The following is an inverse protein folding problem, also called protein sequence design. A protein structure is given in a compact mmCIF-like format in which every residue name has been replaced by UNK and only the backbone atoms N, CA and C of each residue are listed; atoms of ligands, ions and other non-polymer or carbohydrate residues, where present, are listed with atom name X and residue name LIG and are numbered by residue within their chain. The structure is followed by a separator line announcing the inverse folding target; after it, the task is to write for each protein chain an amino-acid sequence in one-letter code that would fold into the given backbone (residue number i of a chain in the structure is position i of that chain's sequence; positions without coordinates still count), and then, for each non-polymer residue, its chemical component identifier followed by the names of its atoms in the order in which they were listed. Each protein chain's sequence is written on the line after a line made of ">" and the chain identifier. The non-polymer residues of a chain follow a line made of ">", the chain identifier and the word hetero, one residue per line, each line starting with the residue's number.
data_IF_324989399071
#
_entry.id   IF_324989399071
#
_cell.length_a   1.000
_cell.length_b   1.000
_cell.length_c   1.000
_cell.angle_alpha   90.00
_cell.angle_beta   90.00
_cell.angle_gamma   90.00
#
_symmetry.space_group_name_H-M   'P 1'
#
loop_
_entity.id
_entity.type
_entity.pdbx_description
1 polymer ?
#
# COMPACT_ATOMS: atom_id res chain seq x y z
N UNK A 1 -17.29 -3.55 -12.75
CA UNK A 1 -17.06 -4.22 -14.09
C UNK A 1 -17.68 -5.72 -13.62
N UNK A 2 -18.80 -5.74 -14.20
CA UNK A 2 -18.90 -7.03 -14.43
C UNK A 2 -17.94 -8.13 -15.60
N UNK A 3 -17.41 -9.05 -15.27
CA UNK A 3 -16.97 -10.13 -16.12
C UNK A 3 -17.39 -10.47 -17.09
N UNK A 4 -17.30 -10.79 -17.77
CA UNK A 4 -17.97 -12.38 -19.09
C UNK A 4 -17.57 -13.43 -17.83
N UNK A 5 -18.58 -14.59 -18.75
CA UNK A 5 -19.25 -15.65 -17.80
C UNK A 5 -17.63 -16.23 -18.67
N UNK A 6 -17.27 -17.94 -18.04
CA UNK A 6 -15.91 -18.13 -18.49
C UNK A 6 -16.15 -18.78 -20.12
N UNK A 7 -17.40 -19.25 -20.21
CA UNK A 7 -17.55 -19.55 -21.70
C UNK A 7 -17.60 -18.31 -22.63
N UNK A 8 -17.95 -16.78 -22.46
CA UNK A 8 -17.90 -16.33 -23.13
C UNK A 8 -16.52 -15.40 -22.98
N UNK A 9 -15.40 -15.22 -22.26
CA UNK A 9 -14.33 -15.38 -21.85
C UNK A 9 -13.53 -15.86 -22.69
N UNK A 10 -13.84 -16.82 -22.77
CA UNK A 10 -12.80 -17.79 -23.54
C UNK A 10 -13.03 -17.82 -25.21
N UNK A 11 -14.01 -17.42 -25.86
CA UNK A 11 -14.86 -17.52 -27.12
C UNK A 11 -14.63 -16.02 -27.48
N UNK A 12 -14.50 -15.02 -26.66
CA UNK A 12 -13.77 -13.63 -26.54
C UNK A 12 -12.29 -14.03 -27.15
N UNK A 13 -11.09 -14.54 -26.17
CA UNK A 13 -9.58 -14.58 -26.00
C UNK A 13 -9.58 -15.30 -27.04
N UNK A 14 -10.28 -16.23 -27.70
CA UNK A 14 -9.69 -17.00 -28.53
C UNK A 14 -9.90 -16.79 -30.07
N UNK A 15 -10.77 -15.84 -29.90
CA UNK A 15 -11.23 -15.27 -31.37
C UNK A 15 -10.14 -14.29 -31.26
N UNK A 16 -9.60 -13.13 -30.45
CA UNK A 16 -8.54 -12.44 -30.59
C UNK A 16 -7.28 -13.43 -30.70
N UNK A 17 -6.92 -14.72 -30.45
CA UNK A 17 -5.65 -14.81 -30.09
C UNK A 17 -5.59 -15.93 -31.60
N UNK A 18 -6.71 -17.08 -32.00
CA UNK A 18 -6.33 -17.98 -32.76
C UNK A 18 -7.49 -17.57 -34.41
N UNK A 19 -8.03 -16.46 -34.13
CA UNK A 19 -8.89 -15.83 -34.90
C UNK A 19 -10.16 -17.07 -35.85
N UNK A 20 -10.38 -17.87 -34.53
CA UNK A 20 -11.40 -18.97 -34.53
C UNK A 20 -11.83 -18.74 -32.90
N UNK A 21 -13.19 -19.46 -32.73
CA UNK A 21 -13.84 -19.94 -31.38
C UNK A 21 -13.18 -21.54 -30.90
N UNK A 22 -11.90 -21.72 -30.89
CA UNK A 22 -11.70 -23.20 -31.20
C UNK A 22 -9.77 -22.53 -30.85
N UNK A 23 -9.36 -23.32 -29.55
CA UNK A 23 -8.08 -23.26 -29.20
C UNK A 23 -7.33 -24.62 -29.93
N UNK A 24 -5.93 -24.57 -30.43
CA UNK A 24 -4.88 -25.40 -31.03
C UNK A 24 -4.50 -26.69 -29.68
N UNK A 25 -4.63 -27.93 -30.46
CA UNK A 25 -3.85 -28.80 -28.71
C UNK A 25 -3.09 -28.58 -28.36
N UNK A 26 -3.24 -28.70 -27.02
CA UNK A 26 -2.05 -28.28 -26.01
C UNK A 26 -1.87 -26.67 -25.45
N UNK A 27 -2.87 -25.68 -25.64
CA UNK A 27 -2.71 -24.27 -25.47
C UNK A 27 -3.75 -23.88 -24.16
N UNK A 28 -4.81 -25.31 -23.50
CA UNK A 28 -5.49 -24.91 -23.13
C UNK A 28 -5.38 -24.32 -21.63
N UNK A 29 -4.22 -24.31 -21.00
CA UNK A 29 -3.44 -24.05 -19.78
C UNK A 29 -2.96 -22.53 -19.96
N UNK A 30 -2.51 -22.21 -20.84
CA UNK A 30 -2.37 -20.62 -21.35
C UNK A 30 -3.55 -20.03 -21.39
N UNK A 31 -4.69 -20.39 -21.86
CA UNK A 31 -5.99 -19.75 -22.31
C UNK A 31 -6.20 -19.50 -20.53
N UNK A 32 -6.52 -20.69 -20.10
CA UNK A 32 -7.32 -20.30 -18.69
C UNK A 32 -6.41 -20.14 -17.60
N UNK A 33 -5.33 -19.52 -17.50
CA UNK A 33 -4.14 -18.71 -17.33
C UNK A 33 -4.40 -17.31 -17.44
N UNK A 34 -4.23 -17.07 -18.46
CA UNK A 34 -5.05 -15.95 -19.19
C UNK A 34 -6.17 -15.37 -19.08
N UNK A 35 -7.04 -15.46 -19.09
CA UNK A 35 -8.27 -15.39 -18.61
C UNK A 35 -8.65 -15.39 -17.30
N UNK A 36 -8.13 -16.01 -15.88
CA UNK A 36 -7.63 -15.80 -14.54
C UNK A 36 -7.13 -14.14 -14.93
N UNK A 37 -5.77 -14.22 -15.52
CA UNK A 37 -5.06 -12.77 -14.90
C UNK A 37 -6.20 -11.60 -15.41
N UNK A 38 -6.60 -11.98 -16.91
CA UNK A 38 -7.94 -10.55 -17.17
C UNK A 38 -8.72 -10.79 -16.10
N UNK A 39 -9.64 -11.32 -15.39
CA UNK A 39 -10.59 -11.48 -14.34
C UNK A 39 -11.66 -11.14 -15.35
N UNK A 40 -11.65 -12.45 -16.65
CA UNK A 40 -12.49 -12.19 -17.31
C UNK A 40 -13.05 -10.80 -18.06
N UNK A 41 -12.23 -9.46 -18.03
CA UNK A 41 -12.58 -8.09 -18.56
C UNK A 41 -12.23 -8.60 -19.97
N UNK A 42 -13.76 -8.15 -20.72
CA UNK A 42 -13.63 -8.54 -22.18
C UNK A 42 -12.20 -7.60 -23.05
N UNK A 43 -12.27 -6.09 -22.28
CA UNK A 43 -11.04 -5.10 -23.10
C UNK A 43 -9.95 -5.99 -22.85
N UNK A 44 -9.57 -6.30 -21.68
CA UNK A 44 -8.24 -6.96 -21.53
C UNK A 44 -7.99 -8.38 -22.29
N UNK A 45 -9.07 -9.14 -22.20
CA UNK A 45 -8.96 -10.13 -22.94
C UNK A 45 -8.46 -9.75 -24.75
N UNK A 46 -9.14 -8.98 -25.02
CA UNK A 46 -8.93 -8.46 -26.50
C UNK A 46 -7.96 -8.15 -26.65
N UNK A 47 -6.94 -7.20 -25.96
CA UNK A 47 -5.74 -6.81 -25.68
C UNK A 47 -4.35 -8.02 -25.45
N UNK A 48 -4.74 -9.07 -24.91
CA UNK A 48 -3.88 -9.80 -24.63
C UNK A 48 -4.29 -10.85 -25.81
N UNK A 49 -5.40 -11.36 -26.16
CA UNK A 49 -5.28 -11.70 -27.10
C UNK A 49 -4.84 -11.63 -28.70
N UNK A 50 -5.05 -10.12 -28.88
CA UNK A 50 -4.20 -9.59 -29.86
C UNK A 50 -2.76 -9.77 -30.26
N UNK A 51 -2.06 -9.43 -28.89
CA UNK A 51 -0.82 -9.68 -29.11
C UNK A 51 0.01 -10.66 -29.08
N UNK A 52 -0.74 -11.75 -28.41
CA UNK A 52 -0.76 -13.65 -28.88
C UNK A 52 -0.62 -14.15 -30.00
N UNK A 53 -1.45 -13.26 -30.77
CA UNK A 53 -1.82 -13.66 -32.71
C UNK A 53 -0.68 -13.58 -33.38
N UNK A 54 -0.45 -14.76 -33.92
CA UNK A 54 1.07 -15.31 -34.45
C UNK A 54 1.86 -15.84 -34.00
N UNK A 55 1.99 -16.09 -32.35
CA UNK A 55 3.04 -16.57 -32.00
C UNK A 55 2.86 -18.14 -32.07
N UNK A 56 4.07 -18.56 -32.31
CA UNK A 56 3.38 -20.28 -32.83
C UNK A 56 4.00 -21.20 -31.75
N UNK A 57 4.63 -20.89 -30.93
CA UNK A 57 5.73 -21.81 -30.26
C UNK A 57 5.00 -21.43 -28.61
N UNK A 58 5.03 -22.69 -27.64
CA UNK A 58 4.47 -22.43 -26.22
C UNK A 58 5.23 -21.90 -25.33
N UNK A 59 6.62 -22.01 -25.93
CA UNK A 59 7.71 -20.77 -25.22
C UNK A 59 7.51 -19.39 -25.64
N UNK A 60 7.57 -18.97 -26.19
CA UNK A 60 6.67 -17.49 -26.74
C UNK A 60 5.65 -17.42 -26.15
N UNK A 61 4.57 -18.18 -25.33
CA UNK A 61 3.10 -17.83 -24.77
C UNK A 61 3.70 -17.98 -23.09
N UNK A 62 4.93 -19.00 -23.05
CA UNK A 62 4.85 -18.81 -21.69
C UNK A 62 5.80 -17.31 -21.19
N UNK A 63 6.80 -16.99 -22.14
CA UNK A 63 7.63 -15.80 -21.88
C UNK A 63 6.62 -14.64 -21.74
N UNK A 64 5.11 -14.34 -22.61
CA UNK A 64 4.94 -13.13 -22.87
C UNK A 64 3.75 -13.28 -21.04
N UNK A 65 3.65 -14.36 -20.90
CA UNK A 65 2.44 -14.49 -19.50
C UNK A 65 3.35 -14.48 -18.37
N UNK A 66 5.05 -14.38 -18.48
CA UNK A 66 5.60 -14.23 -17.14
C UNK A 66 6.35 -12.36 -17.44
N UNK A 67 6.06 -12.33 -18.74
CA UNK A 67 6.43 -10.77 -18.84
C UNK A 67 4.92 -10.39 -18.28
N UNK A 68 3.63 -10.03 -18.44
CA UNK A 68 2.40 -9.53 -18.49
C UNK A 68 2.34 -9.57 -16.25
N UNK A 69 2.66 -10.84 -15.83
CA UNK A 69 2.94 -11.09 -14.37
C UNK A 69 3.97 -10.14 -13.88
N UNK A 70 4.61 -9.88 -14.74
CA UNK A 70 6.19 -8.84 -14.24
C UNK A 70 5.83 -7.65 -14.36
N UNK A 71 5.00 -7.05 -15.08
CA UNK A 71 5.39 -5.82 -16.27
C UNK A 71 3.69 -5.62 -16.71
N UNK A 72 3.28 -4.48 -15.88
CA UNK A 72 1.69 -4.64 -16.52
C UNK A 72 1.96 -4.40 -18.30
N UNK A 73 0.79 -4.75 -18.79
CA UNK A 73 0.77 -4.76 -20.01
C UNK A 73 0.41 -3.08 -20.47
N UNK A 74 1.53 -1.91 -21.29
CA UNK A 74 1.36 -0.39 -21.37
C UNK A 74 -0.26 0.04 -21.59
N UNK A 75 -0.78 -0.87 -23.11
CA UNK A 75 -2.43 -0.52 -23.41
C UNK A 75 -3.37 -0.61 -22.02
N UNK A 76 -3.17 -2.23 -21.71
CA UNK A 76 -3.84 -2.01 -20.89
C UNK A 76 -4.18 -1.03 -19.36
N UNK A 77 -2.90 -0.78 -19.03
CA UNK A 77 -2.53 0.53 -17.77
C UNK A 77 -3.26 1.82 -18.51
N UNK A 78 -2.83 2.14 -19.88
CA UNK A 78 -3.21 3.66 -19.94
C UNK A 78 -4.88 3.29 -20.67
N UNK A 79 -5.85 2.18 -20.52
CA UNK A 79 -7.03 2.06 -20.76
C UNK A 79 -7.59 2.78 -19.03
N UNK A 80 -6.98 1.31 -18.24
CA UNK A 80 -7.04 1.44 -16.79
C UNK A 80 -7.19 2.76 -16.25
N UNK A 81 -6.11 3.30 -16.48
CA UNK A 81 -5.39 4.85 -16.24
C UNK A 81 -6.62 5.79 -16.53
N UNK A 82 -7.61 5.48 -17.62
CA UNK A 82 -8.37 6.68 -18.20
C UNK A 82 -9.20 6.85 -17.22
N UNK A 83 -9.75 5.83 -16.46
CA UNK A 83 -10.68 5.87 -15.18
C UNK A 83 -9.97 6.81 -13.85
N UNK A 84 -8.84 6.28 -13.60
CA UNK A 84 -7.72 7.03 -12.56
C UNK A 84 -7.91 8.60 -12.49
N UNK A 85 -7.77 8.60 -14.38
CA UNK A 85 -7.25 9.96 -14.40
C UNK A 85 -8.36 11.10 -14.32
N UNK A 86 -9.79 10.60 -14.60
CA UNK A 86 -11.37 11.57 -13.97
C UNK A 86 -11.36 11.37 -12.30
N UNK A 87 -10.81 10.71 -11.63
CA UNK A 87 -10.56 11.01 -10.16
C UNK A 87 -10.10 12.59 -10.07
N UNK A 88 -10.80 12.77 -8.67
CA UNK A 88 -10.32 14.32 -8.29
C UNK A 88 -8.96 13.86 -7.29
N UNK A 89 -8.24 14.88 -6.79
CA UNK A 89 -7.00 14.64 -5.98
C UNK A 89 -7.35 13.60 -4.79
N UNK A 90 -8.22 14.02 -3.75
CA UNK A 90 -8.26 12.79 -2.93
C UNK A 90 -8.95 11.89 -2.77
N UNK A 91 -9.65 11.64 -4.37
CA UNK A 91 -9.46 10.39 -4.95
C UNK A 91 -8.48 9.24 -5.23
N UNK A 92 -7.93 9.99 -5.91
CA UNK A 92 -6.65 9.37 -6.77
C UNK A 92 -6.04 9.60 -5.18
N UNK A 93 -5.64 10.06 -4.09
CA UNK A 93 -4.77 9.63 -2.97
C UNK A 93 -5.45 8.21 -2.48
N UNK A 94 -6.21 8.58 -2.22
CA UNK A 94 -7.26 7.01 -1.46
C UNK A 94 -7.41 5.98 -2.44
N UNK A 95 -7.27 6.19 -3.90
CA UNK A 95 -6.88 4.83 -4.80
C UNK A 95 -6.08 4.50 -4.49
N UNK A 96 -4.87 5.14 -4.65
CA UNK A 96 -2.97 4.66 -4.35
C UNK A 96 -3.09 4.43 -3.07
N UNK A 97 -3.32 4.89 -2.09
CA UNK A 97 -3.15 4.38 -0.58
C UNK A 97 -3.53 2.64 -0.86
N UNK A 98 -4.86 2.65 -1.27
CA UNK A 98 -5.40 1.72 -1.04
C UNK A 98 -4.52 0.45 -1.64
N UNK A 99 -4.50 0.42 -3.31
CA UNK A 99 -4.01 -0.01 -4.25
C UNK A 99 -2.75 -0.69 -3.92
N UNK A 100 -1.75 0.66 -2.92
CA UNK A 100 -0.60 0.28 -2.22
C UNK A 100 -0.54 -0.46 -1.04
N UNK A 101 -1.28 -0.34 -0.09
CA UNK A 101 -1.42 -0.66 1.39
C UNK A 101 -2.37 -1.23 2.31
N UNK A 102 -3.83 -1.13 1.48
CA UNK A 102 -4.95 -1.43 2.39
C UNK A 102 -6.06 -2.01 1.92
N UNK A 103 -5.12 -3.32 0.25
CA UNK A 103 -6.21 -4.35 0.22
C UNK A 103 -6.08 -5.37 0.80
N UNK A 104 -7.44 -6.04 1.18
CA UNK A 104 -7.59 -7.18 1.92
C UNK A 104 -7.72 -6.57 3.88
N UNK A 105 -7.60 -4.87 3.77
CA UNK A 105 -7.87 -4.82 5.13
C UNK A 105 -9.55 -4.16 5.58
N UNK A 106 -9.81 -4.62 6.40
CA UNK A 106 -11.36 -3.87 6.70
C UNK A 106 -11.85 -2.56 6.50
N UNK A 107 -12.83 -2.58 5.76
CA UNK A 107 -13.10 -1.00 5.48
C UNK A 107 -13.07 0.32 6.20
N UNK A 108 -14.01 -0.38 7.30
CA UNK A 108 -13.88 0.59 8.41
C UNK A 108 -12.74 1.01 9.17
N UNK A 109 -12.00 0.39 8.92
CA UNK A 109 -10.43 0.58 9.90
C UNK A 109 -9.45 1.44 8.47
N UNK A 110 -9.67 0.81 7.66
CA UNK A 110 -8.96 2.14 6.99
C UNK A 110 -9.65 3.05 6.22
N UNK A 111 -11.29 3.46 6.48
CA UNK A 111 -11.78 4.79 6.87
C UNK A 111 -11.04 5.82 7.97
N UNK A 112 -10.86 5.10 9.37
CA UNK A 112 -9.68 6.10 10.63
C UNK A 112 -9.07 6.57 10.05
N UNK A 113 -7.77 5.48 9.12
CA UNK A 113 -6.75 5.94 9.07
C UNK A 113 -6.54 7.11 7.79
N UNK A 114 -7.50 7.00 6.74
CA UNK A 114 -7.99 8.13 5.80
C UNK A 114 -8.37 9.35 5.93
N UNK A 115 -9.35 9.20 7.44
CA UNK A 115 -9.64 10.72 7.60
C UNK A 115 -8.65 11.29 8.30
N UNK A 116 -7.96 10.69 9.19
CA UNK A 116 -6.56 11.07 9.76
C UNK A 116 -5.86 12.02 9.00
N UNK A 117 -5.93 11.87 7.28
CA UNK A 117 -5.32 12.18 6.16
C UNK A 117 -5.78 13.26 5.81
N UNK A 118 -7.22 14.26 6.16
CA UNK A 118 -7.83 14.96 5.50
C UNK A 118 -8.18 14.10 4.44
N UNK A 119 -8.34 13.47 4.08
CA UNK A 119 -9.09 12.81 2.72
C UNK A 119 -10.24 13.00 2.27
N UNK A 120 -11.39 12.89 3.70
CA UNK A 120 -13.03 12.92 3.42
C UNK A 120 -13.05 11.85 2.94
N UNK A 121 -12.87 10.35 3.58
CA UNK A 121 -13.18 8.91 2.90
C UNK A 121 -14.36 8.60 2.78
N UNK A 122 -15.33 9.63 3.69
CA UNK A 122 -16.87 9.63 3.42
C UNK A 122 -17.10 9.88 2.41
N UNK A 123 -16.68 10.93 1.65
CA UNK A 123 -16.77 11.57 -0.12
C UNK A 123 -16.15 10.23 -0.52
N UNK A 124 -14.79 10.15 -0.79
CA UNK A 124 -14.11 9.65 -1.67
C UNK A 124 -14.54 7.74 -2.11
N UNK A 125 -14.54 7.09 -0.94
CA UNK A 125 -15.45 5.33 -0.84
C UNK A 125 -16.37 5.29 -1.54
N UNK A 126 -17.40 6.34 -1.41
CA UNK A 126 -18.71 5.58 -1.99
C UNK A 126 -18.56 5.97 -3.73
N UNK A 127 -17.77 6.76 -4.28
CA UNK A 127 -17.65 7.68 -5.67
C UNK A 127 -16.23 6.27 -6.32
N UNK A 128 -15.59 5.78 -5.84
CA UNK A 128 -14.55 4.68 -6.18
C UNK A 128 -15.10 3.62 -6.10
N UNK A 129 -16.15 3.38 -5.36
CA UNK A 129 -17.21 2.16 -5.22
C UNK A 129 -18.42 2.67 -6.29
N UNK A 130 -18.40 3.47 -6.50
CA UNK A 130 -19.95 3.51 -7.95
C UNK A 130 -18.90 3.09 -9.19
N UNK A 131 -17.95 3.67 -9.22
CA UNK A 131 -16.65 2.84 -10.45
C UNK A 131 -15.88 1.69 -10.24
N UNK A 132 -16.53 0.29 -9.61
CA UNK A 132 -16.48 -0.48 -9.20
C UNK A 132 -14.44 -0.50 -9.52
N UNK A 133 -13.92 0.69 -8.60
CA UNK A 133 -12.54 0.11 -8.14
C UNK A 133 -12.06 0.15 -6.90
N UNK A 134 -13.03 0.15 -6.00
CA UNK A 134 -12.15 -0.35 -4.49
C UNK A 134 -13.28 -1.76 -4.10
N UNK A 135 -14.31 -2.72 -4.91
CA UNK A 135 -14.98 -3.30 -4.27
C UNK A 135 -14.70 -3.83 -2.81
N UNK A 136 -16.06 -4.26 -2.08
CA UNK A 136 -15.68 -5.26 -0.74
C UNK A 136 -16.24 -6.15 -1.03
N UNK A 137 -15.29 -7.39 -0.10
CA UNK A 137 -16.16 -8.88 0.08
C UNK A 137 -17.14 -8.67 1.02
N UNK A 138 -17.13 -10.22 1.34
CA UNK A 138 -18.47 -10.25 2.11
C UNK A 138 -18.55 -10.05 3.63
N UNK A 139 -17.15 -10.13 3.99
CA UNK A 139 -16.58 -9.58 5.88
C UNK A 139 -15.76 -8.44 5.44
N UNK A 140 -16.66 -7.32 4.93
CA UNK A 140 -16.24 -5.40 4.95
C UNK A 140 -14.74 -5.60 4.67
N UNK A 141 -14.28 -6.55 3.92
CA UNK A 141 -12.59 -6.01 3.40
C UNK A 141 -12.78 -5.15 2.14
N UNK A 142 -11.42 -4.22 2.18
CA UNK A 142 -11.30 -3.91 0.99
C UNK A 142 -10.75 -4.89 -0.45
N UNK A 143 -11.57 -4.51 -1.40
CA UNK A 143 -11.04 -5.39 -2.84
C UNK A 143 -10.31 -4.66 -3.38
N UNK A 144 -9.34 -4.95 -4.56
CA UNK A 144 -8.87 -4.24 -5.99
C UNK A 144 -8.59 -5.28 -6.42
N UNK A 145 -9.18 -5.17 -7.84
CA UNK A 145 -9.05 -6.10 -9.00
C UNK A 145 -7.33 -6.24 -8.84
N UNK A 146 -6.56 -7.02 -9.39
CA UNK A 146 -4.69 -6.99 -9.52
C UNK A 146 -4.58 -6.02 -10.66
N UNK A 147 -5.34 -6.35 -11.73
CA UNK A 147 -4.55 -5.16 -12.83
C UNK A 147 -4.72 -3.76 -12.54
N UNK A 148 -5.66 -3.26 -11.88
CA UNK A 148 -6.21 -2.01 -10.95
C UNK A 148 -4.96 -1.72 -10.05
N UNK A 149 -4.98 -2.78 -9.61
CA UNK A 149 -3.74 -2.66 -8.07
C UNK A 149 -2.08 -2.10 -8.85
N UNK A 150 -2.02 -2.99 -9.76
CA UNK A 150 -0.82 -3.28 -10.26
C UNK A 150 -0.60 -2.02 -11.10
N UNK A 151 -1.71 -1.56 -11.83
CA UNK A 151 -1.47 0.34 -12.18
C UNK A 151 -1.29 1.16 -11.51
N UNK A 152 -2.45 1.12 -10.09
CA UNK A 152 -2.33 2.34 -9.26
C UNK A 152 -0.41 2.20 -8.76
N UNK A 153 0.32 1.19 -8.62
CA UNK A 153 1.38 0.71 -8.16
C UNK A 153 2.41 1.24 -9.23
N UNK A 154 1.93 1.45 -10.70
CA UNK A 154 2.80 1.70 -11.53
C UNK A 154 2.84 2.93 -12.07
N UNK A 155 1.65 3.97 -11.53
CA UNK A 155 1.26 5.15 -11.16
C UNK A 155 2.49 5.64 -9.87
N UNK A 156 2.88 5.41 -9.01
CA UNK A 156 3.47 5.68 -7.84
C UNK A 156 4.99 5.40 -8.65
N UNK A 157 5.10 4.43 -9.15
CA UNK A 157 6.53 4.03 -9.59
C UNK A 157 7.05 4.93 -10.37
N UNK A 158 6.23 5.23 -11.59
CA UNK A 158 6.57 6.58 -12.61
C UNK A 158 6.69 7.77 -12.39
N UNK A 159 6.28 8.04 -10.63
CA UNK A 159 7.00 9.48 -10.43
C UNK A 159 8.27 9.52 -9.75
N UNK A 160 9.11 8.78 -10.13
CA UNK A 160 10.43 9.19 -10.13
C UNK A 160 10.98 7.27 -10.08
N UNK A 161 12.61 7.17 -10.81
CA UNK A 161 13.42 6.04 -10.62
C UNK A 161 13.94 6.06 -9.45
N UNK A 162 14.19 7.09 -8.26
CA UNK A 162 14.66 7.42 -7.07
C UNK A 162 13.15 6.73 -5.90
N UNK A 163 13.54 5.74 -5.32
CA UNK A 163 12.54 5.46 -4.09
C UNK A 163 12.37 6.66 -3.28
N UNK A 164 13.25 7.52 -3.27
CA UNK A 164 13.54 8.54 -2.22
C UNK A 164 12.33 9.47 -2.78
N UNK A 165 11.85 9.56 -3.86
CA UNK A 165 11.12 10.76 -4.25
C UNK A 165 10.01 10.32 -4.87
N UNK A 166 9.50 9.09 -4.97
CA UNK A 166 8.31 8.45 -4.95
C UNK A 166 7.21 8.77 -3.21
N UNK A 167 5.76 8.78 -4.00
CA UNK A 167 5.15 9.27 -2.42
C UNK A 167 5.01 8.21 -1.48
N UNK A 168 4.80 7.10 -2.30
CA UNK A 168 4.49 5.65 -1.36
C UNK A 168 5.75 4.95 -1.80
N UNK A 169 6.10 4.22 -0.67
CA UNK A 169 6.73 3.10 -0.66
C UNK A 169 6.04 2.20 -0.14
N UNK A 170 6.56 0.45 -0.92
CA UNK A 170 5.50 -0.27 -0.69
C UNK A 170 6.39 -1.90 -1.28
N UNK A 171 7.47 -1.61 -1.45
CA UNK A 171 8.74 -2.56 -2.05
C UNK A 171 9.59 -2.86 -0.82
N UNK A 172 10.39 -3.77 -0.25
CA UNK A 172 10.97 -3.62 1.23
C UNK A 172 12.46 -2.69 1.00
N UNK A 173 13.12 -3.63 -0.87
CA UNK A 173 14.36 -3.40 -0.86
C UNK A 173 14.63 -1.31 -1.07
N UNK A 174 13.09 -1.06 -1.53
CA UNK A 174 12.64 0.41 -1.50
C UNK A 174 13.34 1.09 -0.38
N UNK A 175 11.95 0.55 0.15
CA UNK A 175 12.08 0.98 2.09
C UNK A 175 13.41 1.00 2.47
N UNK A 176 14.43 -0.19 2.64
CA UNK A 176 15.57 -0.32 3.31
C UNK A 176 16.54 0.73 2.70
N UNK A 177 16.25 0.92 1.47
CA UNK A 177 17.30 1.54 0.43
C UNK A 177 17.38 3.37 1.25
N UNK A 178 15.76 3.83 0.72
CA UNK A 178 15.38 5.27 1.39
C UNK A 178 15.97 5.61 2.98
N UNK A 179 15.63 3.99 4.06
CA UNK A 179 16.06 4.14 5.17
C UNK A 179 17.68 4.16 6.10
N UNK A 180 18.41 3.70 4.88
CA UNK A 180 19.44 2.80 5.28
C UNK A 180 20.34 4.34 4.87
N UNK A 181 20.48 4.80 3.51
CA UNK A 181 20.58 5.59 3.03
C UNK A 181 20.60 7.25 2.87
N UNK A 182 19.87 7.32 3.81
CA UNK A 182 19.33 8.74 3.86
C UNK A 182 18.28 9.19 2.80
N UNK A 183 17.96 8.82 1.79
CA UNK A 183 17.96 9.09 0.44
C UNK A 183 16.26 9.83 0.38
N UNK A 184 15.31 9.94 1.49
CA UNK A 184 13.93 10.26 1.39
C UNK A 184 13.82 11.33 1.18
N UNK A 185 12.86 11.55 0.28
CA UNK A 185 12.93 13.30 0.11
C UNK A 185 11.27 14.06 0.91
N UNK A 186 11.29 15.08 0.83
CA UNK A 186 9.83 15.84 0.90
C UNK A 186 8.75 15.33 0.19
N UNK A 187 8.98 14.72 -1.03
CA UNK A 187 7.88 13.80 -1.78
C UNK A 187 7.72 12.19 -0.83
N UNK A 188 7.98 12.37 -0.32
CA UNK A 188 7.93 10.50 0.71
C UNK A 188 6.43 10.62 1.39
N UNK A 189 5.33 10.45 1.34
CA UNK A 189 4.21 10.29 2.09
C UNK A 189 4.19 9.42 2.68
N UNK A 190 4.10 8.05 2.08
CA UNK A 190 3.86 6.84 2.97
C UNK A 190 4.85 5.79 2.88
N UNK A 191 5.43 5.34 4.13
CA UNK A 191 6.13 3.89 3.83
C UNK A 191 4.92 3.34 4.56
N UNK A 192 4.69 2.34 4.45
CA UNK A 192 3.78 1.23 4.68
C UNK A 192 4.32 0.19 4.37
N UNK A 193 4.90 -1.34 4.99
CA UNK A 193 5.92 -2.65 4.65
C UNK A 193 5.47 -3.23 5.59
N UNK A 194 5.03 -4.79 5.35
CA UNK A 194 5.36 -6.35 6.05
C UNK A 194 6.68 -6.65 5.74
N UNK A 195 7.76 -6.16 6.04
CA UNK A 195 8.93 -7.43 6.37
C UNK A 195 9.13 -8.89 6.01
N UNK A 196 9.23 -9.51 5.09
CA UNK A 196 9.58 -11.06 5.35
C UNK A 196 9.91 -11.80 6.93
N UNK A 197 9.94 -12.57 8.01
CA UNK A 197 9.78 -12.71 9.03
C UNK A 197 11.72 -13.44 8.81
N UNK A 198 12.65 -12.70 9.32
CA UNK A 198 13.54 -13.82 9.92
C UNK A 198 14.91 -13.59 9.05
N UNK A 199 15.41 -12.07 8.79
CA UNK A 199 16.62 -11.66 8.35
C UNK A 199 16.98 -10.49 8.12
N UNK A 200 16.63 -9.13 8.05
CA UNK A 200 16.82 -8.05 7.82
C UNK A 200 16.35 -6.94 8.91
N UNK A 201 17.90 -6.79 9.74
CA UNK A 201 18.02 -5.59 10.18
C UNK A 201 18.01 -4.25 9.60
N UNK A 202 17.39 -3.10 9.77
CA UNK A 202 17.69 -1.98 9.13
C UNK A 202 18.62 -0.93 9.75
N UNK A 203 19.78 -0.57 9.09
CA UNK A 203 20.52 0.09 10.09
C UNK A 203 19.90 1.91 9.68
N UNK A 204 19.14 2.71 10.93
CA UNK A 204 18.94 3.79 10.61
C UNK A 204 20.11 5.14 11.19
N UNK A 205 20.08 5.90 10.44
CA UNK A 205 20.95 6.98 10.35
C UNK A 205 19.92 8.11 11.74
N UNK A 206 20.83 8.62 12.37
CA UNK A 206 19.82 9.75 13.00
C UNK A 206 18.81 10.50 12.07
N UNK A 207 19.25 10.99 11.38
CA UNK A 207 18.52 11.95 10.08
C UNK A 207 17.73 11.06 9.31
N UNK A 208 17.43 9.66 9.15
CA UNK A 208 16.66 9.23 8.09
C UNK A 208 15.54 9.37 8.22
N UNK A 209 15.35 10.35 8.99
CA UNK A 209 13.64 10.73 8.46
C UNK A 209 13.36 12.39 8.41
N UNK A 210 14.47 12.97 7.76
CA UNK A 210 14.88 14.48 8.26
C UNK A 210 14.10 15.35 7.30
N UNK A 211 14.64 15.03 5.96
CA UNK A 211 14.04 15.19 4.68
C UNK A 211 12.43 15.02 4.21
N UNK A 212 11.91 13.81 4.86
CA UNK A 212 10.27 13.24 4.34
C UNK A 212 9.72 14.21 5.25
N UNK A 213 9.36 15.78 5.60
CA UNK A 213 8.31 16.63 5.68
C UNK A 213 7.09 16.29 5.39
N UNK A 214 6.85 15.96 4.65
CA UNK A 214 5.24 15.18 4.11
C UNK A 214 4.71 13.79 4.66
N UNK A 215 5.82 12.98 5.39
CA UNK A 215 5.12 11.59 5.63
C UNK A 215 4.33 11.48 6.79
N UNK A 216 2.98 11.17 5.81
CA UNK A 216 1.68 11.06 7.15
C UNK A 216 1.34 9.95 7.61
N UNK A 217 2.20 8.79 7.13
CA UNK A 217 1.93 7.26 7.56
C UNK A 217 3.12 7.00 7.48
N UNK A 218 3.73 6.30 8.53
CA UNK A 218 4.96 5.20 8.80
C UNK A 218 4.39 4.10 9.62
N UNK A 219 4.20 2.83 8.93
CA UNK A 219 4.18 1.43 9.39
C UNK A 219 5.03 0.68 8.74
N UNK A 220 6.02 -0.29 9.62
CA UNK A 220 6.61 -1.12 9.13
C UNK A 220 6.84 -2.15 10.65
N UNK A 221 6.20 -3.54 10.08
CA UNK A 221 5.72 -4.76 10.49
C UNK A 221 6.98 -5.57 9.86
N UNK A 222 7.29 -6.50 10.80
CA UNK A 222 8.24 -7.32 10.54
C UNK A 222 9.95 -7.39 10.54
N UNK A 223 10.16 -5.63 10.59
CA UNK A 223 11.36 -5.48 10.78
C UNK A 223 12.20 -5.44 12.15
N UNK A 224 13.31 -5.42 11.94
CA UNK A 224 14.71 -5.10 13.16
C UNK A 224 15.19 -3.48 13.00
N UNK A 225 14.98 -2.90 13.59
CA UNK A 225 15.92 -1.68 13.61
C UNK A 225 17.11 -1.52 14.57
N UNK A 226 17.87 -1.02 13.59
CA UNK A 226 19.46 -0.78 14.60
C UNK A 226 19.36 0.77 14.49
N UNK A 227 20.52 1.46 15.19
CA UNK A 227 21.07 2.65 15.31
C UNK A 227 20.44 3.93 16.63
N UNK A 228 20.96 4.97 16.00
CA UNK A 228 19.77 5.63 17.05
C UNK A 228 18.75 7.11 16.24
N UNK A 229 17.46 7.28 16.59
CA UNK A 229 16.69 8.22 15.89
C UNK A 229 16.94 9.90 16.09
N UNK A 230 17.47 10.97 15.67
CA UNK A 230 16.83 12.11 16.12
C UNK A 230 16.18 12.93 15.69
N UNK A 231 15.62 12.27 14.83
CA UNK A 231 14.32 13.35 14.04
C UNK A 231 13.00 12.06 13.86
N UNK A 232 11.82 13.00 13.70
CA UNK A 232 10.55 12.20 13.32
C UNK A 232 9.97 13.45 12.63
N UNK A 233 9.40 13.17 11.27
CA UNK A 233 8.02 14.16 10.78
C UNK A 233 7.07 15.00 11.27
N UNK A 234 7.09 16.32 12.15
CA UNK A 234 6.06 16.58 12.33
C UNK A 234 4.72 16.70 11.36
N UNK A 235 4.66 15.91 10.29
CA UNK A 235 3.56 15.73 9.25
C UNK A 235 3.00 14.10 10.08
N UNK A 236 4.05 13.52 10.52
CA UNK A 236 2.95 12.45 10.56
C UNK A 236 1.55 12.27 11.63
N UNK A 237 0.82 11.78 11.34
CA UNK A 237 -0.62 10.54 11.12
C UNK A 237 -0.94 10.33 11.57
N UNK A 238 -0.20 8.74 11.42
CA UNK A 238 -0.26 7.84 12.03
C UNK A 238 1.14 6.99 12.12
N UNK A 239 1.42 6.27 13.08
CA UNK A 239 2.74 5.82 13.45
C UNK A 239 2.38 4.58 13.86
N UNK A 240 2.84 3.03 13.07
CA UNK A 240 2.44 1.89 13.55
C UNK A 240 3.74 1.43 13.05
N UNK A 241 4.34 1.11 14.60
CA UNK A 241 5.98 1.17 14.58
C UNK A 241 6.01 -0.27 16.00
N UNK A 242 6.03 -1.33 15.46
CA UNK A 242 6.13 -2.12 16.51
C UNK A 242 7.66 -2.62 16.90
N UNK A 243 7.89 -2.99 18.17
CA UNK A 243 9.30 -3.03 18.35
C UNK A 243 10.74 -2.11 17.73
N UNK A 244 9.61 -1.03 17.98
CA UNK A 244 10.64 0.37 17.83
C UNK A 244 11.83 0.71 19.00
N UNK A 245 12.70 0.77 18.06
CA UNK A 245 14.21 1.20 18.78
C UNK A 245 14.69 2.37 19.57
N UNK A 246 13.73 3.74 19.75
CA UNK A 246 13.24 4.55 20.50
C UNK A 246 13.16 4.43 21.64
N UNK A 247 14.30 5.19 22.36
CA UNK A 247 14.24 5.20 24.01
C UNK A 247 13.19 6.15 24.11
N UNK A 248 13.22 7.53 23.61
CA UNK A 248 11.94 8.42 23.62
C UNK A 248 11.84 8.98 22.29
N UNK A 249 10.34 9.85 22.21
CA UNK A 249 10.58 10.18 21.24
C UNK A 249 11.16 11.59 20.88
N UNK A 250 11.90 12.09 19.76
CA UNK A 250 12.51 12.80 19.08
C UNK A 250 12.18 14.75 20.01
N UNK A 251 12.97 15.18 20.45
CA UNK A 251 12.80 16.71 20.96
C UNK A 251 12.02 17.32 20.32
N UNK A 252 12.28 17.36 19.33
CA UNK A 252 11.70 18.18 18.39
C UNK A 252 10.55 17.92 17.41
N UNK A 253 9.97 16.72 17.94
CA UNK A 253 8.88 16.23 17.10
C UNK A 253 7.88 16.30 18.31
N UNK A 254 6.79 17.37 18.03
CA UNK A 254 6.07 17.71 18.49
C UNK A 254 4.41 16.74 18.47
N UNK A 255 4.09 16.29 17.44
CA UNK A 255 3.46 15.25 17.53
C UNK A 255 1.98 15.94 17.25
N UNK A 256 1.74 17.23 16.92
CA UNK A 256 0.44 18.05 16.47
C UNK A 256 -0.16 17.33 15.64
N UNK A 257 -0.08 16.52 14.54
CA UNK A 257 -0.95 15.85 13.92
C UNK A 257 -1.15 14.52 14.19
N UNK A 258 -0.57 14.03 14.84
CA UNK A 258 -0.57 12.38 15.29
C UNK A 258 -2.00 12.01 15.73
N UNK A 259 -2.54 11.40 14.83
CA UNK A 259 -3.84 10.53 15.02
C UNK A 259 -3.67 8.82 16.01
N UNK A 260 -2.88 8.29 15.39
CA UNK A 260 -2.57 7.06 15.59
C UNK A 260 -1.50 6.56 16.32
N UNK A 261 -0.85 6.43 17.29
CA UNK A 261 0.39 5.74 18.20
C UNK A 261 -0.32 4.47 18.08
N UNK A 262 1.01 3.39 17.56
CA UNK A 262 1.00 1.87 17.81
C UNK A 262 2.08 1.71 17.89
N UNK A 263 2.89 1.68 19.14
CA UNK A 263 4.29 1.09 18.90
C UNK A 263 4.31 -0.33 20.27
N UNK A 264 3.74 -1.37 20.01
CA UNK A 264 4.13 -1.77 21.16
C UNK A 264 5.33 -2.29 21.26
N UNK A 265 5.75 -3.18 22.08
CA UNK A 265 7.08 -3.81 22.48
C UNK A 265 8.50 -3.21 22.47
N UNK A 266 8.01 -1.69 22.07
CA UNK A 266 8.75 -0.63 22.19
C UNK A 266 9.72 -0.25 23.20
N UNK A 267 10.98 -0.17 22.61
CA UNK A 267 12.16 0.44 23.83
C UNK A 267 12.00 1.65 24.61
N UNK A 268 10.73 2.36 24.52
CA UNK A 268 10.43 3.70 24.87
C UNK A 268 10.68 3.76 26.38
N UNK A 269 10.97 4.51 26.92
CA UNK A 269 11.21 4.55 28.34
C UNK A 269 10.32 6.04 28.96
N UNK A 270 10.28 6.62 28.10
CA UNK A 270 9.33 8.15 28.56
C UNK A 270 9.38 8.71 27.31
N UNK A 271 7.76 9.16 27.51
CA UNK A 271 6.95 9.96 26.51
C UNK A 271 6.07 10.48 27.20
N UNK A 272 5.86 12.21 26.34
CA UNK A 272 5.39 13.08 27.16
C UNK A 272 3.95 13.23 25.84
N UNK A 273 3.01 12.86 26.72
CA UNK A 273 1.78 12.98 25.64
C UNK A 273 1.16 13.94 25.67
N UNK A 274 1.34 15.21 24.91
CA UNK A 274 0.99 16.42 24.49
C UNK A 274 0.56 16.24 23.25
N UNK A 275 0.45 15.21 22.58
CA UNK A 275 -0.52 14.95 20.92
C UNK A 275 -2.22 15.63 21.16
N UNK A 276 -2.14 16.63 20.85
CA UNK A 276 -3.85 17.27 21.09
C UNK A 276 -4.98 16.15 19.94
N UNK A 277 -4.32 15.95 18.91
CA UNK A 277 -4.99 14.75 17.85
C UNK A 277 -5.18 13.43 18.33
N UNK A 278 -4.39 13.01 18.94
CA UNK A 278 -4.32 11.67 19.17
C UNK A 278 -5.31 10.87 19.52
N UNK A 279 -5.56 9.92 18.83
CA UNK A 279 -7.15 9.40 18.99
C UNK A 279 -7.13 8.12 19.60
N UNK A 280 -6.19 7.05 19.12
CA UNK A 280 -5.55 5.84 19.49
C UNK A 280 -4.38 5.96 20.47
N UNK A 281 -4.07 4.93 21.19
CA UNK A 281 -2.67 4.70 21.51
C UNK A 281 -2.56 3.07 22.13
N UNK A 282 -1.70 2.66 21.46
CA UNK A 282 -1.63 1.22 21.36
C UNK A 282 0.15 1.44 21.94
N UNK A 283 0.56 0.71 23.46
CA UNK A 283 1.75 0.73 23.83
C UNK A 283 1.74 -0.27 24.53
N UNK A 284 1.22 -1.34 24.36
CA UNK A 284 1.00 -2.84 24.76
C UNK A 284 2.48 -3.65 25.11
N UNK A 285 3.11 -3.99 25.58
CA UNK A 285 4.14 -4.86 26.02
C UNK A 285 5.37 -3.82 26.10
N UNK A 286 5.29 -2.65 26.51
CA UNK A 286 6.68 -1.54 26.67
C UNK A 286 7.05 -2.21 28.00
N UNK A 287 8.10 -3.11 28.24
CA UNK A 287 8.17 -3.27 29.22
C UNK A 287 9.10 -2.13 30.21
N UNK A 288 9.86 -1.35 29.11
CA UNK A 288 11.08 -0.42 29.18
C UNK A 288 10.41 0.89 30.15
N UNK A 289 9.03 1.27 29.68
CA UNK A 289 7.92 2.57 30.28
C UNK A 289 8.27 2.94 31.76
N UNK A 290 9.23 3.79 32.18
CA UNK A 290 8.77 4.36 33.67
C UNK A 290 8.29 5.32 33.60
N UNK A 291 8.13 6.11 33.05
CA UNK A 291 7.03 7.65 32.88
C UNK A 291 6.44 7.80 31.78
N UNK A 292 5.24 7.69 31.60
CA UNK A 292 3.87 8.49 31.10
C UNK A 292 3.57 9.84 31.83
N UNK A 293 3.90 11.07 31.38
CA UNK A 293 2.94 12.44 31.50
C UNK A 293 2.04 12.72 30.73
N UNK A 294 1.32 13.25 30.99
CA UNK A 294 0.21 14.40 30.49
C UNK A 294 -0.58 13.93 29.48
N UNK A 295 -0.92 12.15 29.74
CA UNK A 295 -2.35 11.73 29.03
C UNK A 295 -3.30 12.59 28.93
N UNK A 296 -3.68 13.68 30.48
CA UNK A 296 -4.78 14.91 30.30
C UNK A 296 -4.84 15.66 29.48
N UNK A 297 -3.63 15.43 28.90
CA UNK A 297 -3.37 16.55 27.42
C UNK A 297 -3.79 16.11 25.99
N UNK A 298 -3.88 14.98 26.28
CA UNK A 298 -4.95 14.08 24.85
C UNK A 298 -6.18 14.11 25.00
N UNK A 299 -6.91 16.02 24.74
CA UNK A 299 -8.37 15.51 24.94
C UNK A 299 -9.39 14.50 23.68
N UNK A 300 -8.62 14.29 22.48
CA UNK A 300 -9.60 13.60 21.60
C UNK A 300 -8.78 11.80 21.90
N UNK A 301 -8.40 11.59 23.12
CA UNK A 301 -7.89 10.45 23.02
C UNK A 301 -9.55 8.96 23.17
N UNK A 302 -9.92 8.19 22.24
CA UNK A 302 -10.43 7.22 22.78
C UNK A 302 -10.61 6.12 22.95
N UNK A 303 -9.13 5.25 22.99
CA UNK A 303 -8.56 4.34 22.77
C UNK A 303 -6.92 3.84 23.37
N UNK A 304 -6.75 3.50 24.69
CA UNK A 304 -5.94 3.34 25.37
C UNK A 304 -5.28 2.01 25.53
N UNK A 305 -4.25 1.23 24.54
CA UNK A 305 -4.25 0.05 25.12
C UNK A 305 -2.52 -0.08 25.84
N UNK A 306 -2.43 -0.04 26.84
CA UNK A 306 -1.20 -0.02 27.73
C UNK A 306 -1.70 -2.06 28.67
N UNK A 307 -0.77 -2.70 28.33
CA UNK A 307 -0.79 -3.74 29.14
C UNK A 307 0.91 -3.74 29.70
N UNK A 308 0.87 -3.92 30.79
CA UNK A 308 2.36 -4.13 31.40
C UNK A 308 2.86 -5.98 31.12
N UNK A 309 3.92 -6.32 30.61
CA UNK A 309 4.52 -7.37 30.96
C UNK A 309 4.06 -7.97 32.60
N UNK A 310 3.31 -8.75 32.55
CA UNK A 310 3.55 -9.64 34.13
C UNK A 310 5.03 -10.68 33.79
#
# INVERSE_FOLDING_TARGET
>A
MTGLNDDNAFELFCWHAFKRNKLDDGYGEFVEQIIDYAGSLPLVLTVLGSDLYGRREKSEWESALDQYRKIPHQDIQKILQTSYDRLSENEKNVFLDIACFFIGQRLHDVIKILDSFDFYPNSCIPRLKEKCLIPEDFNGRLQMHDLLRDMGREVVRKESPNPGECSRLFFHNDVREVLEEDIGTERVEVIDIDFPEGDDIIHLSPDAFKNMKRLRLFRCLNAHFFGELNCLPNSIRVLDWPKCPLQSMPSKFRGDKLSILHMPRSRIQEIRLEFKNLTVMNLKRCEFITKLSHISSCPNLKKIDLDVAT
#
